data_IF_537667776874
#
_entry.id   IF_537667776874
#
_cell.length_a   1.000
_cell.length_b   1.000
_cell.length_c   1.000
_cell.angle_alpha   90.00
_cell.angle_beta   90.00
_cell.angle_gamma   90.00
#
_symmetry.space_group_name_H-M   'P 1'
#
loop_
_entity.id
_entity.type
_entity.pdbx_description
1 polymer ?
#
# COMPACT_ATOMS: atom_id res chain seq x y z
N UNK A 1 13.26 -12.71 -9.29
CA UNK A 1 12.93 -13.46 -8.61
C UNK A 1 11.54 -12.45 -7.79
N UNK A 2 10.94 -13.48 -7.46
CA UNK A 2 9.53 -12.56 -7.39
C UNK A 2 9.25 -12.50 -5.75
N UNK A 3 9.46 -10.78 -6.02
CA UNK A 3 9.24 -10.86 -4.10
C UNK A 3 7.57 -11.04 -3.76
N UNK A 4 7.34 -12.14 -3.10
CA UNK A 4 6.01 -11.97 -2.38
C UNK A 4 5.73 -10.95 -1.08
N UNK A 5 5.16 -10.04 -1.94
CA UNK A 5 4.91 -8.90 -1.27
C UNK A 5 3.42 -9.15 -0.30
N UNK A 6 3.49 -8.82 0.25
CA UNK A 6 1.71 -9.25 1.28
C UNK A 6 1.07 -8.05 0.95
N UNK A 7 -0.21 -7.68 0.67
CA UNK A 7 -0.97 -6.75 1.16
C UNK A 7 -0.72 -5.81 1.46
N UNK A 8 -0.11 -5.78 3.40
CA UNK A 8 0.13 -5.09 4.18
C UNK A 8 1.76 -4.24 3.63
N UNK A 9 2.80 -5.13 2.93
CA UNK A 9 4.05 -4.26 2.70
C UNK A 9 3.45 -3.43 1.51
N UNK A 10 2.51 -3.82 0.29
CA UNK A 10 2.19 -2.76 -0.79
C UNK A 10 1.61 -1.75 0.30
N UNK A 11 0.85 -1.52 0.58
CA UNK A 11 0.33 -0.61 1.88
C UNK A 11 1.21 0.38 2.11
N UNK A 12 2.33 -0.30 3.08
CA UNK A 12 2.98 0.17 3.37
C UNK A 12 4.20 0.97 2.44
N UNK A 13 4.28 0.72 1.33
CA UNK A 13 5.23 1.39 0.54
C UNK A 13 4.98 2.70 -0.32
N UNK A 14 3.59 2.47 -0.14
CA UNK A 14 2.47 3.32 -0.93
C UNK A 14 2.82 4.44 0.07
N UNK A 15 2.55 4.42 1.23
CA UNK A 15 2.83 5.26 2.50
C UNK A 15 3.47 6.22 2.58
N UNK A 16 4.84 5.15 2.27
CA UNK A 16 6.40 5.79 1.64
C UNK A 16 6.34 6.83 0.79
N UNK A 17 6.33 5.90 -0.43
CA UNK A 17 5.85 7.06 -1.31
C UNK A 17 5.21 8.27 -1.03
N UNK A 18 3.78 8.90 -0.65
CA UNK A 18 3.23 9.66 -0.23
C UNK A 18 4.09 10.32 1.08
N UNK A 19 5.04 9.91 1.78
CA UNK A 19 5.57 10.84 2.60
C UNK A 19 4.26 10.75 3.80
N UNK A 20 3.64 9.93 4.02
CA UNK A 20 2.86 9.26 5.45
C UNK A 20 2.69 8.80 6.41
N UNK A 21 4.07 7.68 5.62
CA UNK A 21 4.14 6.26 6.64
C UNK A 21 4.04 6.32 8.11
N UNK A 22 4.79 7.39 8.84
CA UNK A 22 4.77 8.00 10.38
C UNK A 22 3.51 8.48 10.66
N UNK A 23 2.89 9.08 10.00
CA UNK A 23 1.53 9.64 10.08
C UNK A 23 -0.09 9.38 9.96
N UNK A 24 0.77 7.96 9.80
CA UNK A 24 -0.88 6.79 8.98
C UNK A 24 -1.03 6.06 10.27
N UNK A 25 -2.29 6.14 10.97
CA UNK A 25 -2.71 5.58 11.49
C UNK A 25 -2.76 4.59 11.26
N UNK A 26 -2.38 3.29 10.31
CA UNK A 26 -2.37 2.37 9.80
C UNK A 26 -1.52 1.05 10.36
N UNK A 27 -0.25 2.42 11.35
CA UNK A 27 0.89 1.79 11.46
C UNK A 27 1.23 2.28 12.72
N UNK A 28 1.83 1.50 13.63
CA UNK A 28 2.57 1.70 14.81
C UNK A 28 3.70 2.50 14.91
N UNK A 29 4.16 2.87 15.54
CA UNK A 29 5.50 3.57 15.95
C UNK A 29 6.72 3.26 16.19
N UNK A 30 6.78 1.75 15.71
CA UNK A 30 8.13 1.23 15.24
C UNK A 30 8.70 1.36 13.59
N UNK A 31 9.44 2.76 13.83
CA UNK A 31 10.28 2.96 12.66
C UNK A 31 11.50 3.57 13.29
N UNK A 32 12.47 3.69 12.08
CA UNK A 32 14.05 3.77 12.64
C UNK A 32 14.15 5.16 13.41
N UNK A 33 14.57 5.79 14.49
CA UNK A 33 14.77 6.39 14.58
C UNK A 33 16.03 7.51 15.06
N UNK A 34 16.62 8.43 14.69
CA UNK A 34 17.89 9.09 15.04
C UNK A 34 18.32 9.04 16.17
N UNK A 35 19.42 8.65 16.36
CA UNK A 35 20.13 8.64 18.09
C UNK A 35 20.31 9.63 18.71
N UNK A 36 19.47 9.57 20.09
CA UNK A 36 19.66 10.45 20.80
C UNK A 36 21.10 10.30 22.01
N UNK A 37 21.40 10.95 22.74
CA UNK A 37 22.45 11.26 23.45
C UNK A 37 22.18 9.99 24.38
N UNK A 38 21.20 9.57 24.55
CA UNK A 38 20.85 8.70 25.65
C UNK A 38 21.20 6.77 25.35
N UNK A 39 21.29 6.82 24.26
CA UNK A 39 21.55 5.80 23.30
C UNK A 39 20.45 4.76 23.08
N UNK A 40 20.32 4.49 21.66
CA UNK A 40 19.48 2.99 21.29
C UNK A 40 18.17 3.53 21.59
N UNK A 41 17.40 3.49 20.62
CA UNK A 41 16.08 2.71 19.59
C UNK A 41 16.72 2.22 18.39
N UNK A 42 17.49 1.52 17.65
CA UNK A 42 16.67 0.48 16.41
C UNK A 42 15.56 -0.28 16.73
N UNK A 43 14.42 0.41 16.17
CA UNK A 43 13.21 -0.04 15.95
C UNK A 43 12.98 0.07 14.35
N UNK A 44 13.18 -1.14 13.66
CA UNK A 44 12.95 -0.83 12.04
C UNK A 44 12.36 -2.25 11.67
N UNK A 45 11.90 -2.97 12.40
CA UNK A 45 11.61 -4.20 11.70
C UNK A 45 10.36 -3.97 10.90
N UNK A 46 9.62 -2.87 10.57
CA UNK A 46 8.45 -2.81 10.44
C UNK A 46 8.82 -2.37 8.70
N UNK A 47 10.05 -2.14 8.27
CA UNK A 47 10.24 -1.72 6.85
C UNK A 47 11.55 -2.44 6.73
N UNK A 48 11.44 -3.53 7.30
CA UNK A 48 12.73 -4.87 7.19
C UNK A 48 12.14 -5.58 5.50
N UNK A 49 10.82 -5.84 5.54
CA UNK A 49 10.85 -6.68 4.48
C UNK A 49 10.61 -6.14 3.37
N UNK A 50 10.45 -4.56 3.18
CA UNK A 50 10.61 -3.32 2.34
C UNK A 50 12.40 -3.30 1.75
N UNK A 51 12.76 -3.31 2.89
CA UNK A 51 14.63 -3.03 2.66
C UNK A 51 14.72 -4.38 2.07
N UNK A 52 14.60 -5.55 2.90
CA UNK A 52 15.50 -6.68 2.22
C UNK A 52 15.01 -7.15 0.67
N UNK A 53 13.58 -6.48 0.18
CA UNK A 53 13.33 -6.64 -0.67
C UNK A 53 13.63 -5.31 -1.87
N UNK A 54 14.95 -4.60 -0.94
CA UNK A 54 15.17 -3.33 -1.97
C UNK A 54 14.21 -2.29 -2.20
N UNK A 55 12.75 -2.01 -2.30
CA UNK A 55 11.83 -1.33 -2.81
C UNK A 55 12.38 0.39 -1.75
N UNK A 56 13.21 0.46 -0.69
CA UNK A 56 13.13 1.52 0.41
C UNK A 56 14.29 1.67 0.63
N UNK A 57 14.16 2.92 1.03
CA UNK A 57 15.83 3.53 1.47
C UNK A 57 15.81 4.41 2.25
N UNK A 58 16.62 4.71 3.14
CA UNK A 58 16.00 5.50 4.53
C UNK A 58 16.85 6.96 3.86
N UNK A 59 16.03 8.19 4.03
CA UNK A 59 16.48 9.34 3.48
C UNK A 59 17.40 9.95 4.82
N UNK A 60 18.40 10.87 4.39
CA UNK A 60 19.46 11.80 5.33
C UNK A 60 18.64 12.11 6.28
N UNK A 61 17.12 12.80 5.64
CA UNK A 61 16.29 13.67 6.72
C UNK A 61 15.59 13.08 7.61
N UNK A 62 15.21 13.96 8.84
CA UNK A 62 14.34 13.00 9.67
C UNK A 62 13.00 13.84 9.92
N UNK A 63 11.77 13.56 10.26
CA UNK A 63 10.60 14.02 10.41
C UNK A 63 10.78 15.28 11.78
N UNK A 64 9.79 15.97 12.31
CA UNK A 64 9.94 16.79 13.46
C UNK A 64 10.05 15.67 14.77
N UNK A 65 9.65 14.67 14.56
CA UNK A 65 9.40 13.91 16.08
C UNK A 65 11.16 12.84 15.84
N UNK A 66 11.51 13.10 15.21
CA UNK A 66 13.18 12.21 14.87
C UNK A 66 13.43 10.84 14.24
N UNK A 67 12.12 10.88 13.75
CA UNK A 67 11.90 9.11 12.89
C UNK A 67 12.47 9.77 11.52
N UNK A 68 13.37 8.89 11.38
CA UNK A 68 13.89 8.73 9.99
C UNK A 68 13.24 8.68 8.60
N UNK A 69 13.06 9.30 8.08
CA UNK A 69 12.15 9.18 6.44
C UNK A 69 13.17 8.25 5.52
N UNK A 70 11.66 7.48 5.13
CA UNK A 70 11.85 6.48 3.92
C UNK A 70 11.53 6.87 2.97
N UNK A 71 12.32 6.46 1.48
CA UNK A 71 11.75 6.82 0.18
C UNK A 71 12.02 6.06 -0.71
N UNK A 72 11.12 5.42 -1.50
CA UNK A 72 11.07 4.26 -2.58
C UNK A 72 12.25 4.47 -3.15
N UNK A 73 13.08 3.33 -3.48
CA UNK A 73 13.81 2.90 -4.57
C UNK A 73 13.43 3.09 -6.12
N UNK A 74 14.11 3.34 -7.13
CA UNK A 74 13.70 3.30 -8.48
C UNK A 74 13.16 2.33 -8.48
N UNK A 75 13.52 0.62 -8.27
CA UNK A 75 12.78 -0.22 -8.12
C UNK A 75 11.57 -0.41 -7.51
N UNK A 76 11.75 0.05 -6.42
CA UNK A 76 10.70 0.29 -5.21
C UNK A 76 8.95 1.64 -6.20
N UNK A 77 9.41 1.98 -6.96
CA UNK A 77 8.72 2.72 -7.37
C UNK A 77 8.24 1.91 -8.69
N UNK A 78 9.01 0.89 -9.55
CA UNK A 78 8.56 0.58 -10.79
C UNK A 78 7.22 -1.12 -9.75
N UNK A 79 7.91 -1.85 -8.66
CA UNK A 79 6.78 -2.37 -8.22
C UNK A 79 5.46 -2.25 -7.81
N UNK A 80 5.49 -0.37 -7.11
CA UNK A 80 4.70 0.39 -6.79
C UNK A 80 3.41 0.62 -7.81
N UNK A 81 4.18 1.19 -9.68
CA UNK A 81 3.42 1.03 -10.69
C UNK A 81 2.45 -0.11 -10.83
N UNK A 82 3.63 -1.57 -11.40
CA UNK A 82 3.08 -2.82 -10.99
C UNK A 82 1.76 -2.72 -9.96
N UNK A 83 2.28 -2.82 -8.76
CA UNK A 83 0.94 -3.02 -7.90
C UNK A 83 -0.47 -2.38 -8.45
N UNK A 84 -0.38 -1.15 -8.87
CA UNK A 84 -1.50 0.13 -8.94
C UNK A 84 -2.01 -0.43 -10.37
N UNK A 85 -1.48 -0.99 -11.15
CA UNK A 85 -1.65 -1.28 -12.81
C UNK A 85 -2.77 -2.78 -12.20
N UNK A 86 -2.07 -3.72 -11.58
CA UNK A 86 -2.67 -5.01 -10.45
C UNK A 86 -3.94 -4.72 -10.19
N UNK A 87 -4.08 -3.37 -9.54
CA UNK A 87 -5.16 -3.37 -8.21
C UNK A 87 -6.64 -2.60 -9.35
N UNK A 88 -6.29 -1.85 -10.22
CA UNK A 88 -6.86 -0.96 -10.89
C UNK A 88 -7.53 -1.64 -12.09
N UNK A 89 -7.05 -2.63 -12.33
CA UNK A 89 -7.54 -3.81 -13.72
C UNK A 89 -8.34 -4.55 -12.68
N UNK A 90 -8.23 -5.16 -11.82
CA UNK A 90 -8.71 -5.96 -10.58
C UNK A 90 -10.47 -5.28 -9.97
N UNK A 91 -10.13 -4.38 -9.98
CA UNK A 91 -11.50 -3.17 -9.51
C UNK A 91 -12.21 -3.37 -10.86
N UNK A 92 -11.57 -2.95 -12.24
CA UNK A 92 -12.52 -2.82 -13.15
C UNK A 92 -13.23 -4.07 -13.50
N UNK A 93 -12.20 -4.95 -13.40
CA UNK A 93 -13.25 -6.53 -13.70
C UNK A 93 -14.04 -6.45 -12.80
N UNK A 94 -14.20 -6.45 -11.53
CA UNK A 94 -15.58 -6.31 -10.43
C UNK A 94 -16.32 -5.35 -10.76
N UNK A 95 -15.94 -4.12 -10.97
CA UNK A 95 -17.46 -3.28 -11.36
C UNK A 95 -18.00 -4.16 -12.67
N UNK A 96 -17.41 -4.37 -13.92
CA UNK A 96 -17.74 -4.67 -14.70
C UNK A 96 -18.69 -5.95 -14.49
N UNK A 97 -18.08 -7.18 -13.97
CA UNK A 97 -18.93 -8.45 -13.10
C UNK A 97 -20.20 -7.58 -12.68
N UNK A 98 -20.28 -6.83 -11.78
CA UNK A 98 -21.68 -6.43 -11.33
C UNK A 98 -22.41 -5.84 -12.48
N UNK A 99 -22.26 -5.04 -13.20
CA UNK A 99 -22.71 -4.05 -14.28
C UNK A 99 -23.61 -5.32 -14.88
N UNK A 100 -23.34 -6.26 -15.35
CA UNK A 100 -23.57 -7.22 -15.80
C UNK A 100 -24.39 -8.60 -15.06
N UNK A 101 -24.45 -8.83 -14.12
CA UNK A 101 -25.11 -8.87 -13.39
C UNK A 101 -26.21 -8.36 -12.98
N UNK A 102 -26.23 -6.76 -12.93
CA UNK A 102 -28.02 -5.62 -12.26
C UNK A 102 -28.63 -5.77 -14.18
N UNK A 103 -27.41 -5.29 -14.86
CA UNK A 103 -28.60 -5.89 -16.16
C UNK A 103 -29.06 -7.15 -16.60
N UNK A 104 -28.78 -8.59 -16.00
CA UNK A 104 -28.84 -9.81 -16.15
C UNK A 104 -30.43 -9.83 -15.14
N UNK A 105 -30.28 -8.72 -13.78
CA UNK A 105 -31.23 -9.38 -13.43
C UNK A 105 -32.73 -8.34 -12.89
N UNK A 106 -31.96 -7.04 -13.88
CA UNK A 106 -33.15 -6.36 -14.50
C UNK A 106 -33.84 -5.95 -15.17
N UNK A 107 -33.84 -7.19 -15.89
CA UNK A 107 -34.69 -7.11 -16.93
C UNK A 107 -36.05 -8.63 -16.83
N UNK A 108 -36.22 -8.01 -15.76
CA UNK A 108 -37.93 -9.16 -15.60
C UNK A 108 -38.93 -8.50 -16.05
N UNK A 109 -39.08 -8.06 -16.92
CA UNK A 109 -40.87 -8.02 -17.65
C UNK A 109 -41.59 -8.77 -16.76
N UNK A 110 -42.66 -8.20 -16.36
CA UNK A 110 -44.12 -9.02 -15.74
C UNK A 110 -44.62 -9.50 -17.19
N UNK A 111 -44.71 -10.59 -17.30
CA UNK A 111 -45.87 -11.15 -18.49
C UNK A 111 -47.28 -11.08 -17.35
N UNK A 112 -48.17 -10.56 -17.98
CA UNK A 112 -49.39 -11.03 -17.97
C UNK A 112 -50.34 -10.86 -16.14
N UNK A 113 -51.13 -10.06 -16.32
CA UNK A 113 -52.12 -9.44 -14.71
C UNK A 113 -53.14 -9.45 -15.28
N UNK A 114 -53.80 -9.58 -16.61
CA UNK A 114 -55.32 -9.17 -17.01
C UNK A 114 -55.56 -10.49 -16.90
N UNK A 115 -56.54 -10.61 -15.66
CA UNK A 115 -57.60 -11.50 -15.40
C UNK A 115 -59.01 -10.60 -14.57
#
# INVERSE_FOLDING_TARGET
MRTDLTVHDAVLLDAVERGRVHHDPLFDEDFEQIPDDVGARRAGHRMEPLKQANLVQLDDAADPNGMRLYRPTPHGREVLEEIRAVVASTTQRAVDTYRDYLASTGGGEHPGGDR
#
